data_IF_992922847517
#
_entry.id   IF_992922847517
#
_cell.length_a   1.000
_cell.length_b   1.000
_cell.length_c   1.000
_cell.angle_alpha   90.00
_cell.angle_beta   90.00
_cell.angle_gamma   90.00
#
_symmetry.space_group_name_H-M   'P 1'
#
loop_
_entity.id
_entity.type
_entity.pdbx_description
1 polymer ?
#
# COMPACT_ATOMS: atom_id res chain seq x y z
N UNK A 1 -3.62 -41.54 16.88
CA UNK A 1 -2.56 -40.84 16.55
C UNK A 1 -2.36 -39.38 15.45
N UNK A 2 -3.19 -39.78 14.85
CA UNK A 2 -3.11 -38.11 13.69
C UNK A 2 -3.20 -36.64 14.54
N UNK A 3 -3.97 -37.12 15.33
CA UNK A 3 -4.41 -35.54 16.71
C UNK A 3 -3.40 -35.04 17.27
N UNK A 4 -2.56 -36.34 17.63
CA UNK A 4 -1.32 -35.98 18.43
C UNK A 4 -0.24 -35.54 17.79
N UNK A 5 0.32 -36.10 16.22
CA UNK A 5 1.17 -35.01 15.53
C UNK A 5 0.65 -33.49 15.33
N UNK A 6 -0.50 -33.63 15.53
CA UNK A 6 -1.06 -32.15 14.83
C UNK A 6 -0.69 -31.26 15.98
N UNK A 7 -0.78 -31.62 17.90
CA UNK A 7 -0.61 -30.98 18.33
C UNK A 7 1.34 -31.02 18.41
N UNK A 8 1.92 -32.02 18.07
CA UNK A 8 3.67 -31.49 18.44
C UNK A 8 4.06 -30.58 17.50
N UNK A 9 3.20 -30.44 16.33
CA UNK A 9 3.84 -29.36 14.80
C UNK A 9 3.35 -28.35 15.91
N UNK A 10 2.05 -27.65 16.86
CA UNK A 10 2.09 -26.41 16.95
C UNK A 10 2.89 -26.50 18.53
N UNK A 11 3.37 -27.21 18.85
CA UNK A 11 4.46 -27.28 20.28
C UNK A 11 5.38 -26.21 19.87
N UNK A 12 6.48 -26.05 18.91
CA UNK A 12 7.44 -25.03 18.67
C UNK A 12 6.93 -23.50 18.25
N UNK A 13 5.61 -23.18 17.81
CA UNK A 13 5.05 -22.20 17.52
C UNK A 13 4.71 -21.40 19.14
N UNK A 14 4.75 -21.84 20.13
CA UNK A 14 4.00 -21.13 21.31
C UNK A 14 5.66 -20.76 22.24
N UNK A 15 6.91 -21.62 22.21
CA UNK A 15 7.87 -21.25 21.95
C UNK A 15 8.26 -19.96 21.90
N UNK A 16 7.94 -19.12 20.59
CA UNK A 16 8.20 -18.13 19.90
C UNK A 16 7.17 -17.01 20.13
N UNK A 17 5.97 -17.25 20.79
CA UNK A 17 5.22 -16.44 20.85
C UNK A 17 5.23 -14.79 21.53
N UNK A 18 6.28 -14.78 21.92
CA UNK A 18 7.56 -13.91 22.76
C UNK A 18 7.83 -12.80 21.25
N UNK A 19 8.42 -13.37 20.72
CA UNK A 19 8.73 -12.79 19.45
C UNK A 19 7.40 -12.51 17.97
N UNK A 20 6.20 -12.07 18.55
CA UNK A 20 5.27 -12.47 17.52
C UNK A 20 4.66 -10.74 17.86
N UNK A 21 4.14 -9.94 17.13
CA UNK A 21 3.56 -8.71 16.88
C UNK A 21 2.08 -8.97 16.30
N UNK A 22 1.11 -8.18 16.47
CA UNK A 22 0.14 -7.71 15.69
C UNK A 22 0.19 -6.36 15.19
N UNK A 23 0.08 -5.57 14.33
CA UNK A 23 -0.10 -4.61 13.71
C UNK A 23 -1.13 -3.88 12.71
N UNK A 24 -1.41 -2.90 13.38
CA UNK A 24 -2.12 -2.27 12.58
C UNK A 24 -1.46 -0.87 12.40
N UNK A 25 -2.21 -0.46 11.07
CA UNK A 25 -2.19 0.98 10.50
C UNK A 25 -3.20 1.44 10.00
N UNK A 26 -3.19 2.84 10.26
CA UNK A 26 -3.86 3.59 9.41
C UNK A 26 -3.64 5.22 9.18
N UNK A 27 -4.26 5.34 8.01
CA UNK A 27 -3.86 6.99 7.33
C UNK A 27 -4.50 7.09 5.96
N UNK A 28 -3.32 7.28 5.12
CA UNK A 28 -3.46 7.99 3.98
C UNK A 28 -3.01 7.40 3.06
N UNK A 29 -3.53 7.28 1.62
CA UNK A 29 -3.02 6.24 0.33
C UNK A 29 -3.06 7.51 -1.10
N UNK A 30 -1.69 7.66 -1.22
CA UNK A 30 -1.80 8.68 -2.62
C UNK A 30 -1.01 8.08 -3.32
N UNK A 31 -1.25 8.07 -4.84
CA UNK A 31 -1.18 8.17 -5.98
C UNK A 31 0.02 8.98 -6.59
N UNK A 32 0.80 8.26 -7.44
CA UNK A 32 1.66 8.92 -8.38
C UNK A 32 1.61 8.53 -9.85
N UNK A 33 1.41 8.93 -10.91
CA UNK A 33 1.37 8.78 -12.18
C UNK A 33 0.84 10.26 -13.02
N UNK A 34 0.40 9.35 -14.48
CA UNK A 34 0.04 10.58 -15.32
C UNK A 34 -1.14 11.18 -15.37
N UNK A 35 -1.63 11.07 -14.40
CA UNK A 35 -2.84 11.74 -13.86
C UNK A 35 -2.46 12.79 -12.46
N UNK A 36 -1.10 12.33 -12.16
CA UNK A 36 -0.50 13.26 -10.67
C UNK A 36 1.16 13.12 -10.69
N UNK A 37 1.43 13.76 -11.47
CA UNK A 37 2.86 13.93 -11.69
C UNK A 37 3.49 14.36 -10.49
N UNK A 38 2.91 14.86 -9.50
CA UNK A 38 3.59 15.76 -8.31
C UNK A 38 3.93 14.49 -7.06
N UNK A 39 5.28 14.36 -7.14
CA UNK A 39 5.88 13.55 -6.00
C UNK A 39 5.19 14.19 -4.21
N UNK A 40 5.40 13.63 -3.40
CA UNK A 40 4.47 13.43 -2.61
C UNK A 40 3.57 14.54 -2.24
N UNK A 41 2.26 14.14 -2.74
CA UNK A 41 1.00 15.78 -2.16
C UNK A 41 -0.19 14.68 -1.70
N UNK A 42 -0.45 15.38 -0.42
CA UNK A 42 -1.64 15.20 -0.06
C UNK A 42 -3.47 15.59 -0.25
N UNK A 43 -3.11 16.42 -1.22
CA UNK A 43 -4.54 17.26 -2.21
C UNK A 43 -5.63 15.56 -2.35
N UNK A 44 -5.00 14.90 -3.08
CA UNK A 44 -6.13 13.89 -3.43
C UNK A 44 -6.03 12.72 -2.58
N UNK A 45 -5.49 12.40 -1.43
CA UNK A 45 -5.29 11.49 -0.43
C UNK A 45 -6.59 10.85 -0.09
N UNK A 46 -6.91 9.67 -0.06
CA UNK A 46 -7.83 8.39 1.02
C UNK A 46 -7.58 7.69 1.39
N UNK A 47 -8.19 7.29 2.42
CA UNK A 47 -8.15 6.75 3.47
C UNK A 47 -7.26 5.32 3.44
N UNK A 48 -6.68 4.80 3.78
CA UNK A 48 -5.86 3.17 4.15
C UNK A 48 -5.85 3.10 5.34
N UNK A 49 -6.13 1.59 5.31
CA UNK A 49 -6.03 0.88 7.07
C UNK A 49 -5.19 -0.49 6.63
N UNK A 50 -4.47 -1.11 7.47
CA UNK A 50 -3.78 -2.19 7.19
C UNK A 50 -3.76 -3.03 8.33
N UNK A 51 -4.17 -4.29 8.51
CA UNK A 51 -3.75 -5.61 9.18
C UNK A 51 -2.57 -6.52 8.88
N UNK A 52 -1.97 -6.88 9.92
CA UNK A 52 -0.76 -7.91 9.86
C UNK A 52 0.12 -8.04 10.98
N UNK A 53 1.37 -8.84 10.74
CA UNK A 53 1.82 -9.48 11.73
C UNK A 53 3.22 -9.13 11.70
N UNK A 54 4.01 -8.98 12.79
CA UNK A 54 5.74 -8.89 13.00
C UNK A 54 5.97 -9.87 13.52
N UNK A 55 7.14 -10.41 13.02
CA UNK A 55 7.93 -11.36 14.31
C UNK A 55 9.52 -11.03 14.24
N UNK A 56 9.83 -10.92 15.37
CA UNK A 56 11.13 -10.53 15.88
C UNK A 56 12.29 -11.84 15.37
N UNK A 57 13.45 -11.46 14.71
CA UNK A 57 14.57 -12.56 14.42
C UNK A 57 15.53 -11.97 14.96
N UNK A 58 15.60 -11.01 14.91
CA UNK A 58 17.12 -10.27 16.10
C UNK A 58 16.42 -9.37 16.76
N UNK A 59 17.34 -8.57 17.56
CA UNK A 59 17.50 -7.19 18.47
C UNK A 59 16.89 -6.41 17.08
N UNK A 60 17.07 -6.47 16.02
CA UNK A 60 16.98 -5.18 15.26
C UNK A 60 16.03 -5.34 13.58
N UNK A 61 16.60 -7.01 13.27
CA UNK A 61 15.45 -7.04 11.96
C UNK A 61 14.33 -7.79 12.85
N UNK A 62 13.36 -7.44 11.84
CA UNK A 62 11.66 -8.14 11.79
C UNK A 62 11.62 -8.77 10.61
N UNK A 63 10.65 -9.81 10.63
CA UNK A 63 9.84 -10.04 9.91
C UNK A 63 8.47 -9.28 9.47
N UNK A 64 8.41 -9.06 8.56
CA UNK A 64 6.74 -8.38 8.19
C UNK A 64 5.62 -8.66 7.30
N UNK A 65 4.48 -9.04 7.47
CA UNK A 65 3.59 -8.87 6.88
C UNK A 65 2.05 -8.16 6.89
N UNK A 66 1.74 -7.53 5.68
CA UNK A 66 0.67 -6.88 6.35
C UNK A 66 -0.61 -7.12 4.83
N UNK A 67 -1.72 -6.77 5.58
CA UNK A 67 -3.01 -7.01 4.45
C UNK A 67 -3.20 -5.49 4.40
N UNK A 68 -3.31 -4.81 3.36
CA UNK A 68 -3.92 -3.19 3.51
C UNK A 68 -4.69 -3.26 2.11
N UNK A 69 -6.00 -2.45 2.59
CA UNK A 69 -6.84 -1.76 2.16
C UNK A 69 -7.33 -0.57 2.01
N UNK A 70 -7.51 0.28 0.52
CA UNK A 70 -7.40 1.73 0.39
C UNK A 70 -8.26 1.66 -0.67
N UNK A 71 -7.89 3.06 -0.64
CA UNK A 71 -8.49 4.27 -2.35
C UNK A 71 -7.10 5.25 -2.81
N UNK A 72 -6.97 4.79 -4.45
CA UNK A 72 -6.70 5.58 -4.56
C UNK A 72 -7.23 6.62 -5.82
N UNK A 73 -7.04 7.84 -6.11
CA UNK A 73 -7.69 8.88 -6.85
C UNK A 73 -6.55 9.56 -7.44
N UNK A 74 -7.27 10.18 -8.42
CA UNK A 74 -6.69 11.27 -9.25
C UNK A 74 -7.73 11.79 -10.17
N UNK A 75 -7.42 13.01 -10.37
CA UNK A 75 -7.95 13.79 -11.01
C UNK A 75 -7.59 15.21 -11.68
N UNK A 76 -7.72 15.61 -13.43
CA UNK A 76 -7.07 16.17 -13.94
C UNK A 76 -7.37 17.44 -13.69
N UNK A 77 -8.65 18.10 -13.56
CA UNK A 77 -9.08 19.05 -13.05
C UNK A 77 -8.50 20.02 -11.98
N UNK A 78 -7.79 18.77 -10.86
CA UNK A 78 -7.25 19.34 -9.77
C UNK A 78 -5.59 19.77 -10.32
N UNK A 79 -5.01 19.37 -11.46
CA UNK A 79 -4.07 19.68 -11.63
C UNK A 79 -3.79 21.15 -12.00
N UNK A 80 -2.59 21.51 -12.17
CA UNK A 80 -2.24 22.59 -12.62
C UNK A 80 -1.45 23.25 -14.00
N UNK A 81 -1.66 21.74 -14.57
CA UNK A 81 -1.28 21.96 -15.81
C UNK A 81 -2.26 21.91 -16.67
N UNK A 82 -2.36 22.52 -18.14
CA UNK A 82 -3.47 23.04 -18.75
C UNK A 82 -3.78 22.28 -19.68
N UNK A 83 -2.99 21.20 -19.92
CA UNK A 83 -2.85 19.42 -20.80
C UNK A 83 -3.78 19.12 -20.23
N UNK A 84 -3.38 18.99 -18.73
CA UNK A 84 -4.08 17.57 -18.21
C UNK A 84 -5.60 18.48 -17.99
N UNK A 85 -5.78 19.41 -17.45
CA UNK A 85 -7.59 20.12 -17.30
C UNK A 85 -7.79 19.96 -18.71
N UNK A 86 -7.23 20.28 -19.84
CA UNK A 86 -8.15 20.31 -20.86
C UNK A 86 -8.33 18.39 -21.68
N UNK A 87 -7.68 17.63 -20.91
CA UNK A 87 -8.00 16.16 -20.95
C UNK A 87 -8.91 16.02 -20.24
N UNK A 88 -9.09 16.60 -19.24
CA UNK A 88 -10.12 16.12 -17.71
C UNK A 88 -10.57 14.76 -17.68
N UNK A 89 -9.60 14.13 -17.53
CA UNK A 89 -9.29 12.32 -17.21
C UNK A 89 -9.45 12.45 -15.53
N UNK A 90 -10.54 11.44 -14.95
CA UNK A 90 -10.39 11.03 -13.40
C UNK A 90 -10.23 9.74 -13.08
N UNK A 91 -10.49 9.10 -12.43
CA UNK A 91 -10.20 7.87 -12.33
C UNK A 91 -10.05 7.89 -10.14
N UNK A 92 -10.80 6.16 -10.32
CA UNK A 92 -10.61 5.85 -8.62
C UNK A 92 -10.08 4.44 -8.67
N UNK A 93 -9.93 4.11 -7.88
CA UNK A 93 -9.36 2.71 -7.69
C UNK A 93 -9.35 1.85 -6.16
N UNK A 94 -10.08 1.07 -6.00
CA UNK A 94 -9.81 0.02 -4.43
C UNK A 94 -8.84 -0.59 -4.23
N UNK A 95 -7.57 -0.16 -3.67
CA UNK A 95 -6.34 -1.20 -3.53
C UNK A 95 -6.44 -2.56 -2.57
N UNK A 96 -6.18 -3.47 -2.64
CA UNK A 96 -5.83 -4.43 -2.12
C UNK A 96 -4.41 -4.63 -2.86
N UNK A 97 -3.78 -4.85 -1.29
CA UNK A 97 -1.84 -5.67 -1.13
C UNK A 97 -2.36 -6.30 0.03
N UNK A 98 -1.39 -7.58 -0.21
CA UNK A 98 -0.25 -8.04 0.48
C UNK A 98 0.90 -8.04 0.49
N UNK A 99 1.22 -7.74 1.43
CA UNK A 99 3.30 -7.45 1.51
C UNK A 99 3.69 -8.33 2.37
N UNK A 100 5.01 -8.80 1.93
CA UNK A 100 6.21 -9.44 2.70
C UNK A 100 7.48 -8.69 2.27
N UNK A 101 7.70 -8.47 3.86
CA UNK A 101 9.09 -7.97 3.85
C UNK A 101 9.78 -8.39 5.41
N UNK A 102 10.97 -7.37 5.21
CA UNK A 102 11.77 -7.39 6.42
C UNK A 102 11.51 -5.79 6.90
N UNK A 103 11.53 -5.88 8.09
CA UNK A 103 12.29 -4.14 8.47
C UNK A 103 13.03 -4.53 9.77
N UNK A 104 14.52 -3.38 9.98
CA UNK A 104 15.42 -3.15 10.70
C UNK A 104 15.30 -1.93 11.14
N UNK A 105 15.13 -2.18 12.79
CA UNK A 105 15.21 -1.04 13.59
C UNK A 105 16.65 -0.21 14.49
N UNK A 106 16.54 0.33 13.93
CA UNK A 106 18.25 1.47 14.25
C UNK A 106 18.38 1.34 15.61
N UNK A 107 17.63 1.26 16.86
CA UNK A 107 17.72 1.67 17.66
C UNK A 107 16.82 0.22 18.51
N UNK A 108 18.36 -0.10 19.22
CA UNK A 108 17.37 -1.81 19.83
C UNK A 108 16.23 -1.03 21.05
N UNK A 109 15.16 -1.89 21.18
CA UNK A 109 14.24 -1.01 21.79
C UNK A 109 13.86 -1.99 23.22
N UNK A 110 15.02 -2.69 23.64
CA UNK A 110 15.24 -3.16 24.61
C UNK A 110 16.24 -2.14 25.50
N UNK A 111 17.08 -1.28 25.35
CA UNK A 111 17.40 -0.33 25.77
C UNK A 111 16.95 1.31 25.47
N UNK A 112 15.78 1.56 24.36
CA UNK A 112 15.68 2.71 23.96
C UNK A 112 14.19 2.62 23.93
N UNK A 113 13.88 3.50 24.06
CA UNK A 113 11.90 3.58 23.93
C UNK A 113 11.54 3.98 22.75
N UNK A 114 11.97 4.68 21.57
CA UNK A 114 12.24 5.08 20.17
C UNK A 114 12.89 4.37 19.56
N UNK A 115 12.38 4.21 18.39
CA UNK A 115 13.42 3.68 16.86
C UNK A 115 12.94 4.30 15.60
N UNK A 116 14.02 4.88 14.99
CA UNK A 116 13.74 4.81 13.67
C UNK A 116 13.82 3.51 12.82
N UNK A 117 13.42 3.60 11.59
CA UNK A 117 13.48 2.17 10.81
C UNK A 117 12.99 2.26 9.85
N UNK A 118 13.62 1.21 8.89
CA UNK A 118 13.76 1.40 7.42
C UNK A 118 12.99 -0.17 7.05
N UNK A 119 12.31 -0.39 6.00
CA UNK A 119 11.90 -1.76 5.61
C UNK A 119 11.72 -2.02 4.22
N UNK A 120 12.11 -2.92 3.60
CA UNK A 120 11.65 -3.42 2.15
C UNK A 120 10.74 -4.77 1.81
N UNK A 121 10.63 -5.33 1.15
CA UNK A 121 9.90 -6.18 0.33
C UNK A 121 9.15 -6.29 -0.69
N UNK A 122 8.30 -7.31 -1.05
CA UNK A 122 7.38 -7.88 -2.07
C UNK A 122 6.21 -8.02 -1.73
N UNK A 123 5.22 -7.21 -2.32
CA UNK A 123 3.86 -7.30 -2.38
C UNK A 123 3.14 -7.27 -3.87
N UNK A 124 1.50 -8.28 -3.53
CA UNK A 124 1.22 -8.41 -4.68
C UNK A 124 0.01 -7.71 -4.21
N UNK A 125 -0.63 -6.55 -5.32
CA UNK A 125 -1.77 -5.52 -5.09
C UNK A 125 -2.60 -5.97 -6.70
N UNK A 126 -3.68 -5.87 -5.79
CA UNK A 126 -5.44 -5.99 -6.90
C UNK A 126 -5.80 -4.30 -7.16
N UNK A 127 -5.95 -3.99 -8.66
CA UNK A 127 -6.90 -3.03 -8.85
C UNK A 127 -7.64 -3.04 -9.66
N UNK A 128 -8.83 -2.26 -9.58
CA UNK A 128 -9.78 -1.73 -10.72
C UNK A 128 -10.22 -0.38 -10.77
N UNK A 129 -9.44 -0.17 -12.11
CA UNK A 129 -9.98 1.74 -11.84
C UNK A 129 -11.19 1.95 -12.26
N UNK A 130 -11.60 2.80 -11.90
CA UNK A 130 -13.16 3.34 -12.33
C UNK A 130 -13.21 4.42 -12.23
N UNK A 131 -13.88 4.86 -12.72
CA UNK A 131 -14.71 6.76 -12.80
C UNK A 131 -16.00 6.55 -12.88
N UNK A 132 -16.70 7.91 -12.87
CA UNK A 132 -18.20 7.98 -13.07
C UNK A 132 -18.70 8.44 -14.15
N UNK A 133 -19.25 8.20 -14.78
CA UNK A 133 -19.97 8.90 -16.42
C UNK A 133 -21.01 10.28 -15.88
N UNK A 134 -21.26 10.73 -17.39
CA UNK A 134 -22.21 11.70 -17.22
C UNK A 134 -23.43 11.88 -15.86
N UNK A 135 -24.02 10.58 -15.76
CA UNK A 135 -25.39 10.35 -15.21
C UNK A 135 -24.77 9.63 -13.75
N UNK A 136 -23.46 9.52 -13.18
CA UNK A 136 -22.99 9.90 -11.92
C UNK A 136 -22.85 8.07 -11.83
N UNK A 137 -22.92 7.16 -12.92
CA UNK A 137 -22.92 5.85 -12.79
C UNK A 137 -21.35 5.10 -12.52
N UNK A 138 -21.07 4.10 -11.79
CA UNK A 138 -19.42 4.06 -11.84
C UNK A 138 -19.53 2.82 -13.13
N UNK A 139 -18.21 3.42 -13.44
CA UNK A 139 -18.06 2.18 -15.07
C UNK A 139 -16.21 1.99 -14.69
N UNK A 140 -16.09 0.78 -14.77
CA UNK A 140 -14.98 0.07 -14.72
C UNK A 140 -14.19 0.63 -16.20
N UNK A 141 -12.74 1.24 -16.03
CA UNK A 141 -12.21 1.49 -17.16
C UNK A 141 -11.31 0.65 -17.75
N UNK A 142 -10.88 -0.41 -17.10
CA UNK A 142 -9.83 -1.65 -17.89
C UNK A 142 -10.97 -2.45 -19.39
N UNK A 143 -12.39 -2.79 -18.67
CA UNK A 143 -12.93 -3.76 -19.78
C UNK A 143 -13.12 -2.43 -21.00
N UNK A 144 -12.95 -1.23 -21.09
CA UNK A 144 -13.61 0.01 -22.12
C UNK A 144 -12.35 0.31 -22.66
N UNK A 145 -10.78 -0.59 -22.72
CA UNK A 145 -10.10 -0.53 -23.58
C UNK A 145 -9.87 1.19 -24.09
N UNK A 146 -9.63 2.15 -23.21
CA UNK A 146 -9.34 3.45 -23.62
C UNK A 146 -8.12 3.72 -25.20
N UNK A 147 -7.21 2.88 -24.76
CA UNK A 147 -6.17 3.01 -25.42
C UNK A 147 -6.30 2.15 -26.27
N UNK A 148 -7.18 1.17 -26.61
CA UNK A 148 -7.12 -0.04 -28.12
C UNK A 148 -6.62 -1.18 -27.44
N UNK A 149 -6.18 -1.28 -26.18
CA UNK A 149 -5.91 -2.61 -25.37
C UNK A 149 -7.07 -3.76 -25.73
N UNK A 150 -5.88 -5.06 -26.21
CA UNK A 150 -6.98 -5.89 -26.47
C UNK A 150 -7.56 -6.03 -27.96
N UNK A 151 -8.17 -4.71 -29.12
CA UNK A 151 -8.39 -4.41 -30.24
C UNK A 151 -7.52 -4.13 -31.16
N UNK A 152 -6.50 -3.25 -30.51
CA UNK A 152 -5.61 -2.83 -31.70
C UNK A 152 -3.94 -3.85 -31.48
N UNK A 153 -3.79 -4.40 -32.30
CA UNK A 153 -2.81 -5.28 -32.63
C UNK A 153 -1.51 -4.79 -32.01
N UNK A 154 -0.70 -5.64 -30.72
CA UNK A 154 0.15 -5.73 -29.60
C UNK A 154 0.01 -4.95 -28.82
N UNK A 155 -1.66 -4.11 -28.49
CA UNK A 155 -1.55 -3.98 -27.29
C UNK A 155 -2.49 -5.12 -26.44
N UNK A 156 -1.89 -5.06 -25.42
CA UNK A 156 -2.52 -6.55 -24.53
C UNK A 156 -3.21 -5.61 -23.05
N UNK A 157 -4.11 -6.27 -22.50
CA UNK A 157 -5.54 -5.97 -21.77
C UNK A 157 -4.37 -5.76 -20.42
N UNK A 158 -4.05 -5.03 -20.07
CA UNK A 158 -3.33 -5.11 -18.61
C UNK A 158 -4.10 -5.98 -17.21
N UNK A 159 -3.42 -6.48 -16.69
CA UNK A 159 -3.27 -7.39 -15.75
C UNK A 159 -3.99 -6.50 -14.37
N UNK A 160 -5.35 -6.85 -13.55
CA UNK A 160 -5.58 -5.97 -12.20
C UNK A 160 -5.00 -6.48 -11.44
N UNK A 161 -4.49 -7.62 -11.20
CA UNK A 161 -3.48 -8.11 -10.19
C UNK A 161 -1.51 -7.95 -10.47
N UNK A 162 -1.00 -7.50 -9.58
CA UNK A 162 0.11 -6.90 -10.36
C UNK A 162 1.02 -7.33 -8.98
N UNK A 163 2.50 -6.87 -9.47
CA UNK A 163 3.42 -6.65 -8.23
C UNK A 163 4.15 -5.21 -7.77
N UNK A 164 4.72 -5.23 -6.83
CA UNK A 164 5.31 -4.04 -6.46
C UNK A 164 6.05 -4.61 -5.03
N UNK A 165 7.21 -3.20 -5.00
CA UNK A 165 8.60 -3.51 -4.28
C UNK A 165 8.07 -2.76 -3.26
N UNK A 166 7.63 -2.63 -2.22
CA UNK A 166 7.54 -1.84 -1.39
C UNK A 166 8.59 -1.31 -0.47
N UNK A 167 8.81 -0.28 -0.08
CA UNK A 167 9.92 0.17 0.51
C UNK A 167 9.58 1.50 1.55
N UNK A 168 10.08 1.74 2.88
CA UNK A 168 9.72 3.47 3.16
C UNK A 168 11.11 3.23 4.92
N UNK A 169 10.37 4.06 5.48
CA UNK A 169 10.83 4.63 6.68
C UNK A 169 9.98 5.13 8.01
N UNK A 170 10.28 4.22 8.85
CA UNK A 170 9.39 4.67 9.78
C UNK A 170 9.84 5.33 11.19
N UNK A 171 9.28 5.28 12.43
CA UNK A 171 9.67 5.61 13.82
C UNK A 171 8.54 4.98 14.26
N UNK A 172 8.92 4.21 15.55
CA UNK A 172 8.00 3.78 16.49
C UNK A 172 8.48 4.08 18.17
N UNK A 173 7.27 4.47 18.74
CA UNK A 173 7.61 5.16 20.52
C UNK A 173 7.11 3.76 20.93
N UNK A 174 7.78 3.42 22.42
CA UNK A 174 7.36 2.31 23.38
C UNK A 174 6.48 3.01 24.17
N UNK A 175 5.29 2.99 23.71
CA UNK A 175 4.29 3.09 24.70
C UNK A 175 4.05 2.46 26.34
N UNK A 176 3.94 1.44 25.82
CA UNK A 176 4.61 0.44 27.17
C UNK A 176 5.21 -0.72 26.53
N UNK A 177 5.35 -1.71 27.55
CA UNK A 177 6.55 -2.92 27.13
C UNK A 177 5.98 -3.71 25.95
N UNK A 178 4.03 -3.67 25.77
CA UNK A 178 3.72 -4.40 24.70
C UNK A 178 2.82 -3.76 23.84
N UNK A 179 3.02 -2.34 23.49
CA UNK A 179 2.45 -1.50 23.03
C UNK A 179 3.04 -0.82 22.31
N UNK A 180 3.39 -0.81 20.95
CA UNK A 180 4.50 0.55 19.79
C UNK A 180 3.21 1.51 19.58
N UNK A 181 3.36 2.49 19.27
CA UNK A 181 2.84 3.58 17.96
C UNK A 181 3.93 4.08 17.64
N UNK A 182 3.42 4.66 16.01
CA UNK A 182 4.50 5.05 15.25
C UNK A 182 4.13 5.58 14.24
N UNK A 183 4.96 6.57 13.41
CA UNK A 183 4.67 6.82 12.13
C UNK A 183 5.47 5.78 10.68
N UNK A 184 4.63 5.50 10.08
CA UNK A 184 5.45 5.23 8.66
C UNK A 184 5.41 6.09 7.34
N UNK A 185 5.83 6.05 6.74
CA UNK A 185 5.88 6.48 4.94
C UNK A 185 6.12 5.33 4.08
N UNK A 186 5.68 4.94 3.28
CA UNK A 186 5.82 3.74 2.63
C UNK A 186 5.69 3.83 1.14
N UNK A 187 6.71 3.72 0.51
CA UNK A 187 6.29 3.97 -1.41
C UNK A 187 6.22 2.50 -1.49
N UNK A 188 5.64 2.16 -2.57
CA UNK A 188 5.03 1.23 -3.52
C UNK A 188 5.93 1.51 -5.13
N UNK A 189 6.78 0.78 -5.42
CA UNK A 189 7.58 1.04 -6.69
C UNK A 189 6.48 -0.31 -7.54
N UNK A 190 6.49 0.47 -8.72
CA UNK A 190 5.06 -0.69 -9.42
C UNK A 190 6.07 -0.56 -10.95
N UNK A 191 5.89 -1.60 -11.59
CA UNK A 191 5.94 -2.22 -13.04
C UNK A 191 4.85 -2.09 -13.84
N UNK A 192 4.25 -1.72 -13.64
CA UNK A 192 2.58 -1.03 -14.28
C UNK A 192 2.59 0.58 -14.39
N UNK A 193 1.87 0.71 -15.70
CA UNK A 193 1.54 2.39 -15.81
C UNK A 193 -0.23 2.48 -16.37
N UNK A 194 -0.69 1.34 -15.75
CA UNK A 194 -2.15 1.63 -15.75
C UNK A 194 -3.06 0.96 -14.78
N UNK A 195 -2.28 1.94 -13.78
CA UNK A 195 -3.04 2.08 -12.68
C UNK A 195 -4.19 3.18 -12.09
N UNK A 196 -4.17 3.84 -13.11
CA UNK A 196 -5.33 5.23 -13.74
C UNK A 196 -5.95 4.70 -15.16
N UNK A 197 -5.46 3.51 -15.68
CA UNK A 197 -6.01 3.58 -16.58
C UNK A 197 -5.08 4.14 -18.31
N UNK A 198 -3.67 5.38 -17.67
CA UNK A 198 -3.24 5.71 -18.63
C UNK A 198 -1.92 5.87 -18.64
N UNK A 199 -1.37 5.42 -20.42
CA UNK A 199 -0.28 5.43 -20.15
C UNK A 199 0.16 5.30 -21.28
N UNK A 200 -0.44 5.47 -22.68
CA UNK A 200 0.11 5.53 -24.36
C UNK A 200 -0.43 6.30 -24.71
N UNK A 201 -1.20 6.20 -26.38
CA UNK A 201 -1.77 7.48 -26.75
C UNK A 201 -2.99 6.99 -27.28
N UNK A 202 -3.80 8.08 -27.54
CA UNK A 202 -5.16 7.96 -27.75
C UNK A 202 -5.88 7.00 -29.14
N UNK A 203 -6.45 6.03 -29.26
CA UNK A 203 -6.68 5.53 -30.18
C UNK A 203 -7.85 5.68 -31.02
N UNK A 204 -7.63 5.40 -32.63
CA UNK A 204 -9.04 5.99 -33.27
C UNK A 204 -9.96 6.27 -32.77
N UNK A 205 -11.14 7.17 -32.88
CA UNK A 205 -12.34 7.82 -32.24
C UNK A 205 -13.03 6.32 -32.91
N UNK A 206 -12.91 6.33 -34.43
CA UNK A 206 -14.05 5.29 -35.28
C UNK A 206 -13.55 4.20 -34.52
N UNK A 207 -12.53 3.33 -34.69
CA UNK A 207 -12.09 2.06 -34.03
C UNK A 207 -12.10 2.39 -32.39
N UNK A 208 -12.24 3.20 -31.75
CA UNK A 208 -12.83 3.03 -30.22
C UNK A 208 -14.01 2.44 -30.13
N UNK A 209 -15.40 3.26 -30.86
CA UNK A 209 -16.57 3.73 -31.04
C UNK A 209 -16.62 1.79 -31.31
N UNK A 210 -16.33 1.18 -32.77
CA UNK A 210 -17.04 0.02 -33.41
C UNK A 210 -16.35 -0.97 -32.23
N UNK A 211 -15.29 -0.67 -31.50
CA UNK A 211 -15.29 -1.72 -30.67
C UNK A 211 -15.71 -2.02 -29.23
N UNK A 212 -15.25 -0.55 -29.05
CA UNK A 212 -16.09 -0.73 -27.47
C UNK A 212 -17.10 0.30 -27.44
N UNK A 213 -17.86 0.93 -27.66
CA UNK A 213 -19.48 1.43 -28.13
C UNK A 213 -18.77 2.82 -27.56
N UNK A 214 -20.11 4.01 -27.17
CA UNK A 214 -19.83 5.56 -27.12
C UNK A 214 -19.70 5.55 -25.62
N UNK A 215 -19.63 5.16 -24.66
CA UNK A 215 -19.02 5.29 -23.33
C UNK A 215 -17.79 4.92 -22.99
N UNK A 216 -17.11 4.38 -23.79
CA UNK A 216 -15.82 3.88 -23.81
C UNK A 216 -14.63 5.33 -24.69
N UNK A 217 -15.57 5.95 -25.91
CA UNK A 217 -15.15 6.95 -26.58
C UNK A 217 -15.30 8.56 -25.31
N UNK A 218 -16.24 8.70 -24.69
CA UNK A 218 -17.04 9.75 -23.77
C UNK A 218 -15.90 9.65 -22.55
N UNK A 219 -15.32 8.36 -22.01
CA UNK A 219 -14.21 8.46 -21.09
C UNK A 219 -13.23 8.17 -21.40
N UNK A 220 -12.93 8.16 -22.52
CA UNK A 220 -11.11 7.87 -23.28
C UNK A 220 -10.75 9.50 -23.10
N UNK A 221 -11.42 10.53 -23.32
CA UNK A 221 -11.73 11.72 -23.53
C UNK A 221 -12.56 12.63 -22.95
N UNK A 222 -12.29 13.50 -21.41
CA UNK A 222 -13.77 14.08 -21.20
C UNK A 222 -13.39 15.73 -20.97
N UNK A 223 -12.59 16.17 -22.11
CA UNK A 223 -12.60 17.57 -22.54
C UNK A 223 -13.62 18.45 -22.89
N UNK A 224 -13.76 19.63 -22.79
CA UNK A 224 -14.66 20.70 -24.10
C UNK A 224 -14.24 20.51 -25.38
N UNK A 225 -13.36 20.17 -25.57
CA UNK A 225 -12.77 19.63 -27.33
C UNK A 225 -12.95 18.53 -28.17
N UNK A 226 -12.71 19.01 -29.57
CA UNK A 226 -12.78 17.52 -30.35
C UNK A 226 -12.17 16.56 -29.53
N UNK A 227 -12.43 15.09 -29.86
CA UNK A 227 -11.72 13.86 -29.36
C UNK A 227 -9.98 13.74 -30.28
N UNK A 228 -9.36 13.95 -29.62
CA UNK A 228 -7.68 13.76 -30.32
C UNK A 228 -7.48 12.96 -31.04
N UNK A 229 -6.52 13.63 -32.18
CA UNK A 229 -6.37 12.46 -33.36
C UNK A 229 -5.71 11.05 -32.78
N UNK A 230 -5.78 9.86 -33.34
CA UNK A 230 -5.25 8.92 -32.75
C UNK A 230 -3.71 8.77 -33.24
N UNK A 231 -2.94 8.45 -31.78
CA UNK A 231 -1.64 8.52 -31.81
C UNK A 231 -1.36 9.64 -31.29
N UNK A 232 -1.58 10.27 -30.78
CA UNK A 232 -1.45 11.91 -29.93
C UNK A 232 -1.32 10.64 -28.82
N UNK A 233 -0.41 11.48 -28.02
CA UNK A 233 -0.12 11.11 -26.48
C UNK A 233 -1.49 11.69 -25.53
N UNK A 234 -1.45 10.24 -24.86
CA UNK A 234 -2.53 10.38 -23.56
C UNK A 234 -2.02 10.29 -22.25
N UNK A 235 -0.87 9.08 -21.91
CA UNK A 235 -0.41 9.39 -20.78
C UNK A 235 1.34 9.07 -21.73
N UNK A 236 2.00 8.66 -20.79
CA UNK A 236 3.66 8.20 -20.79
C UNK A 236 4.30 7.07 -20.40
N UNK A 237 4.21 6.34 -21.31
CA UNK A 237 4.74 4.87 -21.15
C UNK A 237 6.00 4.43 -20.43
N UNK A 238 7.24 5.74 -19.82
CA UNK A 238 8.10 6.51 -19.55
C UNK A 238 8.88 6.15 -18.09
N UNK A 239 7.02 6.35 -17.04
CA UNK A 239 7.39 6.81 -16.33
C UNK A 239 6.20 5.70 -15.49
N UNK A 240 6.32 4.80 -14.94
CA UNK A 240 5.61 3.89 -14.26
C UNK A 240 5.19 4.73 -12.95
N UNK A 241 3.46 3.89 -12.69
CA UNK A 241 3.15 4.57 -11.74
C UNK A 241 3.41 4.00 -10.72
N UNK A 242 3.15 4.67 -8.83
CA UNK A 242 3.60 4.25 -8.22
C UNK A 242 2.79 5.15 -6.97
N UNK A 243 2.43 4.40 -5.55
CA UNK A 243 1.49 4.91 -5.19
C UNK A 243 2.43 4.73 -3.54
N UNK A 244 1.93 5.04 -2.14
CA UNK A 244 2.66 5.09 -1.07
C UNK A 244 1.40 5.81 -0.15
N UNK A 245 1.66 5.18 0.97
CA UNK A 245 0.78 5.37 2.47
C UNK A 245 1.98 6.39 3.40
N UNK A 246 0.67 6.80 3.77
CA UNK A 246 1.16 7.92 5.29
C UNK A 246 0.28 7.31 6.08
N UNK A 247 0.99 6.33 6.81
CA UNK A 247 0.16 5.67 8.51
C UNK A 247 0.34 5.90 9.74
N UNK A 248 -0.04 6.28 10.68
CA UNK A 248 0.03 5.47 12.08
C UNK A 248 -0.02 4.53 12.34
N UNK A 249 0.87 3.69 13.20
CA UNK A 249 1.15 2.33 13.10
C UNK A 249 0.87 1.80 14.99
N UNK A 250 -0.10 0.89 15.06
CA UNK A 250 0.08 0.66 16.28
C UNK A 250 0.62 -1.29 16.15
N UNK A 251 1.54 -1.31 16.83
CA UNK A 251 1.55 -2.97 17.55
C UNK A 251 1.38 -3.24 18.53
N UNK A 252 1.04 -4.51 19.08
CA UNK A 252 0.92 -4.88 20.10
C UNK A 252 1.23 -6.47 20.18
N UNK A 253 1.98 -6.77 21.23
CA UNK A 253 2.32 -8.27 21.56
C UNK A 253 1.50 -8.87 22.43
N UNK A 254 0.21 -9.85 21.85
CA UNK A 254 -0.74 -10.01 22.22
C UNK A 254 -0.55 -11.25 23.85
N UNK A 255 0.44 -11.94 23.46
CA UNK A 255 0.66 -13.41 23.94
C UNK A 255 1.90 -13.75 25.16
N UNK A 256 2.42 -12.55 25.67
CA UNK A 256 3.47 -12.49 26.92
C UNK A 256 2.33 -12.74 27.79
N UNK A 257 1.62 -11.99 28.42
CA UNK A 257 0.95 -12.66 29.31
C UNK A 257 0.27 -13.25 29.69
N UNK A 258 -0.59 -14.49 28.50
CA UNK A 258 -0.76 -15.57 28.78
C UNK A 258 0.34 -16.82 29.08
N UNK A 259 1.27 -16.43 28.59
CA UNK A 259 2.52 -17.70 28.21
C UNK A 259 3.35 -17.33 29.62
N UNK A 260 3.22 -16.12 30.15
CA UNK A 260 3.69 -16.21 31.77
C UNK A 260 2.41 -17.29 32.74
N UNK A 261 1.27 -16.82 32.49
CA UNK A 261 0.41 -17.42 33.42
C UNK A 261 0.20 -18.69 33.28
N UNK A 262 0.03 -19.18 31.80
CA UNK A 262 0.25 -20.90 31.78
C UNK A 262 1.48 -21.21 31.86
N UNK A 263 2.88 -21.13 31.62
CA UNK A 263 3.73 -21.60 31.82
C UNK A 263 4.26 -21.84 33.37
N UNK A 264 3.80 -20.73 34.51
CA UNK A 264 4.69 -20.84 35.70
C UNK A 264 5.91 -20.89 35.53
N UNK A 265 6.54 -20.50 34.83
CA UNK A 265 8.41 -20.60 34.51
C UNK A 265 8.01 -18.76 34.66
N UNK A 266 8.12 -18.02 35.87
CA UNK A 266 8.59 -16.87 36.07
C UNK A 266 9.98 -16.42 34.82
N UNK A 267 9.83 -15.53 34.00
CA UNK A 267 10.44 -14.79 33.24
C UNK A 267 11.94 -14.81 34.07
N UNK A 268 13.07 -15.63 33.85
CA UNK A 268 14.19 -15.03 34.33
C UNK A 268 15.08 -13.95 33.82
N UNK A 269 14.22 -13.04 33.04
CA UNK A 269 14.48 -11.92 32.26
C UNK A 269 13.51 -10.66 32.85
N UNK A 270 13.24 -10.65 34.30
CA UNK A 270 12.93 -9.22 34.85
C UNK A 270 13.76 -8.50 34.99
N UNK A 271 14.83 -8.42 35.03
CA UNK A 271 16.15 -8.06 35.35
C UNK A 271 16.78 -6.39 33.82
N UNK A 272 16.07 -6.33 32.88
CA UNK A 272 16.28 -5.49 32.26
C UNK A 272 14.87 -4.20 32.49
N UNK A 273 15.10 -3.51 33.21
CA UNK A 273 14.38 -2.48 33.13
C UNK A 273 14.39 -1.84 32.19
N UNK A 274 13.52 -1.90 31.45
CA UNK A 274 12.80 -0.30 29.87
C UNK A 274 12.16 0.06 31.53
N UNK A 275 12.44 1.18 32.18
CA UNK A 275 11.34 2.15 32.58
C UNK A 275 10.46 3.03 31.94
N UNK A 276 9.67 2.99 32.24
CA UNK A 276 8.67 4.00 31.67
C UNK A 276 9.18 5.66 31.81
N UNK A 277 9.15 6.31 30.92
CA UNK A 277 9.66 7.77 30.71
C UNK A 277 8.78 8.24 32.09
N UNK A 278 10.06 8.61 32.93
CA UNK A 278 9.73 8.98 34.35
C UNK A 278 10.66 8.58 35.47
N UNK A 279 10.78 7.13 35.76
CA UNK A 279 11.89 6.62 36.27
C UNK A 279 12.91 6.15 36.19
N UNK A 280 13.78 7.43 35.79
CA UNK A 280 15.07 7.49 36.18
C UNK A 280 15.42 7.46 37.15
N UNK A 281 15.77 6.54 37.72
CA UNK A 281 16.82 6.45 38.88
C UNK A 281 18.42 7.00 38.69
N UNK A 282 18.36 7.88 39.15
CA UNK A 282 20.28 8.51 38.89
C UNK A 282 21.02 7.81 39.56
N UNK A 283 20.97 6.92 39.07
CA UNK A 283 22.86 5.83 39.13
C UNK A 283 23.87 6.86 39.64
N UNK A 284 24.45 7.13 40.77
CA UNK A 284 25.48 7.58 40.95
C UNK A 284 26.88 7.01 40.28
#
# INVERSE_FOLDING_TARGET
MKKLLLLLCLAPVFTSAQNFHLSFRGGLANYQGDLQRKNFTFKQSKFAGSIGARYDLTEHLLARTHISLGMLRADDAKSKSASHQSRNLNFQTNLFEWELGAQYNIFNLNYKWWTPYVFAGAALYRIKPFTADDNGAKVFLQPLSTEGQGFVPGKKVYKSTQFSIPFGIGAEYLLTEDIRVGLELGYRKTFTDYIDDVSTRYVDRTALLAARGQTAVDLAYRGNGTYPVGGTLRGSEKNKDAYYFVQLTLVWRPFVDWYERTSGIASFKKNKKVGCPGTREKGY
#
